data_IF_455185328071
#
_entry.id   IF_455185328071
#
_cell.length_a   1.000
_cell.length_b   1.000
_cell.length_c   1.000
_cell.angle_alpha   90.00
_cell.angle_beta   90.00
_cell.angle_gamma   90.00
#
_symmetry.space_group_name_H-M   'P 1'
#
loop_
_entity.id
_entity.type
_entity.pdbx_description
1 polymer ?
#
# COMPACT_ATOMS: atom_id res chain seq x y z
N UNK A 1 -18.40 -28.44 -7.63
CA UNK A 1 -18.04 -27.16 -6.33
C UNK A 1 -16.95 -26.88 -6.74
N UNK A 2 -16.97 -25.44 -6.76
CA UNK A 2 -15.83 -24.50 -7.08
C UNK A 2 -15.22 -24.17 -5.57
N UNK A 3 -13.95 -24.22 -5.83
CA UNK A 3 -13.72 -24.47 -4.25
C UNK A 3 -12.67 -23.10 -4.36
N UNK A 4 -12.88 -21.88 -3.76
CA UNK A 4 -11.89 -20.60 -3.51
C UNK A 4 -11.13 -20.63 -2.58
N UNK A 5 -10.15 -19.97 -2.81
CA UNK A 5 -8.73 -20.22 -1.83
C UNK A 5 -9.53 -19.50 -0.58
N UNK A 6 -10.21 -18.31 -0.61
CA UNK A 6 -10.71 -17.82 0.86
C UNK A 6 -11.71 -18.93 1.19
N UNK A 7 -12.24 -19.59 0.29
CA UNK A 7 -13.02 -20.34 1.23
C UNK A 7 -12.52 -21.86 1.80
N UNK A 8 -11.17 -21.99 1.45
CA UNK A 8 -10.93 -23.28 2.10
C UNK A 8 -10.06 -22.67 2.65
N UNK A 9 -9.49 -21.58 3.18
CA UNK A 9 -8.82 -20.82 4.36
C UNK A 9 -9.82 -21.13 5.02
N UNK A 10 -10.73 -20.28 5.04
CA UNK A 10 -11.49 -19.68 6.28
C UNK A 10 -11.86 -21.46 6.91
N UNK A 11 -12.17 -22.28 6.15
CA UNK A 11 -12.17 -23.98 6.61
C UNK A 11 -10.80 -24.10 7.85
N UNK A 12 -10.07 -23.75 7.40
CA UNK A 12 -8.40 -24.03 8.05
C UNK A 12 -8.54 -23.07 9.32
N UNK A 13 -8.87 -21.83 8.74
CA UNK A 13 -8.66 -21.20 10.07
C UNK A 13 -9.45 -21.28 11.15
N UNK A 14 -10.86 -21.61 10.97
CA UNK A 14 -12.25 -22.09 11.51
C UNK A 14 -11.69 -23.08 12.89
N UNK A 15 -10.53 -24.22 11.86
CA UNK A 15 -10.45 -25.40 13.09
C UNK A 15 -9.42 -24.72 14.17
N UNK A 16 -8.66 -23.70 14.04
CA UNK A 16 -7.14 -23.53 15.01
C UNK A 16 -7.71 -21.90 15.44
N UNK A 17 -8.61 -21.27 15.14
CA UNK A 17 -9.10 -20.25 16.27
C UNK A 17 -9.75 -20.84 17.49
N UNK A 18 -10.22 -21.57 17.66
CA UNK A 18 -10.42 -22.11 18.91
C UNK A 18 -11.21 -21.19 20.13
N UNK A 19 -11.84 -19.74 19.29
CA UNK A 19 -12.34 -18.82 19.95
C UNK A 19 -11.06 -18.02 20.65
N UNK A 20 -9.92 -17.68 20.38
CA UNK A 20 -8.82 -16.90 20.61
C UNK A 20 -9.05 -15.66 20.28
N UNK A 21 -9.26 -14.97 20.70
CA UNK A 21 -9.96 -13.18 20.51
C UNK A 21 -8.32 -12.46 19.83
N UNK A 22 -7.01 -12.91 20.08
CA UNK A 22 -5.98 -12.77 19.91
C UNK A 22 -5.65 -13.17 17.97
N UNK A 23 -6.13 -14.26 17.57
CA UNK A 23 -5.91 -14.36 16.09
C UNK A 23 -7.07 -14.03 15.26
N UNK A 24 -6.60 -13.26 14.43
CA UNK A 24 -7.40 -13.00 13.46
C UNK A 24 -7.15 -13.39 11.70
N UNK A 25 -8.23 -13.66 10.91
CA UNK A 25 -7.80 -14.54 9.68
C UNK A 25 -7.17 -13.70 9.08
N UNK A 26 -6.27 -13.59 7.81
CA UNK A 26 -5.63 -13.00 6.53
C UNK A 26 -6.44 -12.75 5.99
N UNK A 27 -7.03 -11.58 5.22
CA UNK A 27 -7.50 -11.38 3.87
C UNK A 27 -6.54 -11.57 2.68
N UNK A 28 -7.24 -11.40 1.17
CA UNK A 28 -6.28 -11.96 0.23
C UNK A 28 -5.18 -11.37 0.02
N UNK A 29 -5.06 -10.12 0.55
CA UNK A 29 -3.59 -9.37 0.15
C UNK A 29 -2.70 -9.49 1.72
N UNK A 30 -3.10 -9.76 2.62
CA UNK A 30 -2.54 -10.31 3.83
C UNK A 30 -1.74 -11.57 3.56
N UNK A 31 -2.64 -12.46 3.04
CA UNK A 31 -2.03 -13.70 2.70
C UNK A 31 -0.72 -14.00 1.52
N UNK A 32 -1.33 -12.59 0.70
CA UNK A 32 -0.18 -12.82 -0.23
C UNK A 32 1.34 -12.07 0.65
N UNK A 33 1.09 -11.16 1.47
CA UNK A 33 2.30 -10.73 2.17
C UNK A 33 2.79 -11.49 3.10
N UNK A 34 1.97 -12.33 3.72
CA UNK A 34 2.76 -13.20 4.01
C UNK A 34 3.39 -14.03 3.67
N UNK A 35 3.31 -14.67 2.68
CA UNK A 35 3.67 -16.07 2.11
C UNK A 35 5.03 -15.02 1.68
N UNK A 36 5.05 -14.27 0.59
CA UNK A 36 6.54 -13.42 0.15
C UNK A 36 7.25 -13.59 1.21
N UNK A 37 6.88 -12.99 2.75
CA UNK A 37 7.38 -12.82 3.97
C UNK A 37 8.15 -14.60 4.22
N UNK A 38 7.12 -14.95 4.18
CA UNK A 38 7.76 -16.48 4.66
C UNK A 38 8.67 -16.91 3.30
N UNK A 39 8.75 -16.23 2.24
CA UNK A 39 9.61 -16.88 0.93
C UNK A 39 11.24 -15.80 1.62
N UNK A 40 11.19 -15.08 1.83
CA UNK A 40 12.17 -14.03 2.17
C UNK A 40 11.98 -13.47 3.57
N UNK A 41 12.52 -13.97 4.76
CA UNK A 41 12.39 -13.32 6.02
C UNK A 41 12.70 -11.61 6.18
N UNK A 42 14.20 -11.38 4.97
CA UNK A 42 14.56 -10.21 4.87
C UNK A 42 13.65 -8.67 4.37
N UNK A 43 12.59 -9.66 3.70
CA UNK A 43 12.30 -8.62 2.43
C UNK A 43 11.51 -7.28 3.45
N UNK A 44 12.15 -5.94 3.26
CA UNK A 44 11.73 -5.07 3.93
C UNK A 44 10.75 -4.28 2.61
N UNK A 45 10.60 -4.86 1.54
CA UNK A 45 9.52 -4.24 0.49
C UNK A 45 8.50 -3.73 1.02
N UNK A 46 7.64 -4.46 2.29
CA UNK A 46 6.10 -4.11 2.50
C UNK A 46 6.37 -3.27 3.64
N UNK A 47 7.13 -2.17 4.09
CA UNK A 47 7.43 -1.01 4.30
C UNK A 47 6.84 -0.01 3.69
N UNK A 48 5.68 0.75 4.28
CA UNK A 48 4.93 1.91 4.04
C UNK A 48 5.19 2.49 5.28
N UNK A 49 6.57 3.81 4.34
CA UNK A 49 6.82 4.87 4.92
C UNK A 49 5.39 5.98 4.76
N UNK A 50 5.66 6.95 6.00
CA UNK A 50 4.78 8.41 5.94
C UNK A 50 5.52 9.39 6.65
N UNK A 51 6.21 10.32 5.84
CA UNK A 51 7.40 11.46 6.39
C UNK A 51 6.25 12.80 6.41
N UNK A 52 6.61 13.47 7.08
CA UNK A 52 6.22 14.76 7.95
C UNK A 52 7.17 15.46 8.26
N UNK A 53 7.77 16.63 7.56
CA UNK A 53 8.69 17.64 7.97
C UNK A 53 8.38 18.66 8.85
N UNK A 54 8.46 18.98 9.69
CA UNK A 54 8.25 20.37 10.84
C UNK A 54 9.45 21.53 10.79
N UNK A 55 9.12 22.36 11.11
CA UNK A 55 10.50 23.16 11.76
C UNK A 55 11.10 22.85 12.68
N UNK A 56 12.44 22.80 13.02
CA UNK A 56 13.37 22.29 14.30
C UNK A 56 13.30 22.63 15.67
N UNK A 57 12.70 21.58 16.53
CA UNK A 57 12.77 21.95 18.04
C UNK A 57 10.73 22.06 18.25
N UNK A 58 10.13 21.54 16.93
CA UNK A 58 8.45 21.53 17.33
C UNK A 58 8.05 20.66 17.93
N UNK A 59 9.04 18.77 17.68
CA UNK A 59 8.39 18.19 17.98
C UNK A 59 8.80 17.34 19.56
N UNK A 60 8.27 16.94 20.47
CA UNK A 60 8.74 16.71 22.04
C UNK A 60 8.61 15.33 21.23
N UNK A 61 9.83 14.37 22.12
CA UNK A 61 9.91 13.21 22.01
C UNK A 61 8.86 12.20 23.05
N UNK A 62 9.10 12.82 24.59
CA UNK A 62 8.09 12.32 24.87
C UNK A 62 6.46 12.37 24.69
N UNK A 63 6.11 13.57 23.94
CA UNK A 63 4.82 13.72 24.14
C UNK A 63 4.70 13.15 22.98
N UNK A 64 5.19 12.53 21.50
CA UNK A 64 4.95 11.53 20.72
C UNK A 64 5.13 10.15 21.21
N UNK A 65 5.69 9.38 22.31
CA UNK A 65 5.91 8.30 23.09
C UNK A 65 4.37 8.40 23.86
N UNK A 66 4.04 9.09 24.14
CA UNK A 66 2.36 9.08 24.81
C UNK A 66 1.29 8.98 23.36
N UNK A 67 1.53 9.56 22.75
CA UNK A 67 0.64 9.67 21.65
C UNK A 67 0.57 8.09 20.92
N UNK A 68 1.84 7.78 20.71
CA UNK A 68 1.61 6.67 19.96
C UNK A 68 1.74 5.16 21.02
N UNK A 69 1.78 5.20 22.22
CA UNK A 69 0.96 4.63 22.71
C UNK A 69 -0.85 4.07 22.91
N UNK A 70 -0.95 5.77 22.94
CA UNK A 70 -2.09 5.97 22.39
C UNK A 70 -2.89 5.34 21.49
N UNK A 71 -2.15 5.72 20.33
CA UNK A 71 -2.93 4.82 18.92
C UNK A 71 -2.57 3.47 18.64
N UNK A 72 -1.44 2.50 19.48
CA UNK A 72 -1.70 1.18 19.88
C UNK A 72 -2.27 0.63 20.46
N UNK A 73 -2.95 1.51 21.33
CA UNK A 73 -3.75 0.78 22.59
C UNK A 73 -5.51 0.73 21.61
N UNK A 74 -5.46 1.64 20.87
CA UNK A 74 -6.84 2.07 20.15
C UNK A 74 -6.72 0.76 18.63
N UNK A 75 -5.58 1.03 17.65
CA UNK A 75 -5.45 0.16 16.66
C UNK A 75 -5.08 -0.70 16.96
N UNK A 76 -5.68 -2.47 16.96
CA UNK A 76 -5.12 -3.51 17.22
C UNK A 76 -4.40 -4.23 16.18
N UNK A 77 -4.82 -4.02 14.76
CA UNK A 77 -3.85 -4.10 13.96
C UNK A 77 -2.53 -3.75 13.70
N UNK A 78 -1.80 -2.65 14.53
CA UNK A 78 -0.64 -2.23 14.67
C UNK A 78 0.36 -2.95 15.48
N UNK A 79 -0.51 -3.69 16.20
CA UNK A 79 -0.17 -4.69 17.14
C UNK A 79 0.05 -6.08 16.54
N UNK A 80 -0.64 -6.16 15.55
CA UNK A 80 -0.58 -7.28 14.92
C UNK A 80 0.80 -8.09 14.06
N UNK A 81 0.66 -9.53 14.46
CA UNK A 81 2.36 -10.05 14.06
C UNK A 81 1.81 -10.81 12.77
N UNK A 82 2.47 -11.47 12.17
CA UNK A 82 2.10 -12.89 11.54
C UNK A 82 2.56 -14.02 12.12
N UNK A 83 2.01 -14.99 12.09
CA UNK A 83 2.42 -15.72 12.73
C UNK A 83 1.62 -17.14 12.10
N UNK A 84 1.71 -18.41 12.69
CA UNK A 84 1.10 -19.78 11.63
C UNK A 84 0.38 -20.25 13.22
N UNK A 85 -0.62 -21.06 13.37
CA UNK A 85 -1.39 -21.45 14.11
C UNK A 85 -2.01 -22.72 13.64
N UNK A 86 -1.26 -24.23 13.84
CA UNK A 86 -1.48 -24.91 13.20
C UNK A 86 -1.44 -25.56 12.04
N UNK A 87 -0.52 -24.47 11.38
CA UNK A 87 0.01 -24.96 10.05
C UNK A 87 -0.62 -24.08 9.06
N UNK A 88 -1.65 -23.35 9.90
CA UNK A 88 -2.72 -21.98 9.16
C UNK A 88 -2.01 -20.22 9.12
N UNK A 89 -2.03 -19.78 8.12
CA UNK A 89 -0.64 -18.67 8.74
C UNK A 89 -2.52 -17.88 9.07
N UNK A 90 -2.01 -16.81 10.09
CA UNK A 90 -3.06 -15.72 10.89
C UNK A 90 -1.89 -14.23 10.88
N UNK A 91 -2.93 -13.39 11.93
CA UNK A 91 -2.47 -12.34 12.30
C UNK A 91 -2.55 -12.72 13.90
N UNK A 92 -1.32 -12.36 14.30
CA UNK A 92 -1.92 -12.40 16.17
C UNK A 92 -1.36 -10.86 16.30
N UNK A 93 -2.76 -10.85 16.87
CA UNK A 93 -3.05 -8.76 18.12
C UNK A 93 -1.88 -9.58 19.31
N UNK A 94 -0.82 -8.81 19.39
CA UNK A 94 0.12 -8.66 20.30
C UNK A 94 -0.30 -7.42 21.61
N UNK A 95 0.24 -7.67 22.50
CA UNK A 95 -0.01 -6.20 23.75
C UNK A 95 0.59 -5.09 22.95
N UNK A 96 0.57 -3.94 24.01
CA UNK A 96 1.69 -2.71 23.56
C UNK A 96 2.31 -3.05 23.93
N UNK A 97 4.29 -2.98 23.22
CA UNK A 97 4.92 -3.24 23.89
C UNK A 97 5.72 -2.10 24.97
N UNK A 98 5.95 -2.70 25.85
CA UNK A 98 6.78 -2.02 27.13
C UNK A 98 7.47 -1.16 27.16
N UNK A 99 8.63 -1.43 25.99
CA UNK A 99 9.67 -0.53 26.45
C UNK A 99 9.29 0.81 25.01
N UNK A 100 10.30 1.84 24.74
CA UNK A 100 10.38 3.09 23.92
C UNK A 100 9.89 2.54 22.96
N UNK A 101 8.94 3.21 22.45
CA UNK A 101 8.11 3.05 20.36
C UNK A 101 8.87 3.94 19.49
N UNK A 102 9.25 5.24 20.18
CA UNK A 102 9.64 6.34 19.73
C UNK A 102 11.46 6.32 19.50
N UNK A 103 11.64 5.96 18.41
CA UNK A 103 13.25 6.06 18.34
C UNK A 103 13.96 7.83 17.82
N UNK A 104 14.40 8.76 18.62
CA UNK A 104 15.02 9.30 18.48
C UNK A 104 16.45 9.67 17.71
N UNK A 105 16.79 10.13 16.54
CA UNK A 105 17.93 10.27 15.94
C UNK A 105 18.86 11.66 15.68
N UNK A 106 19.63 12.03 16.17
CA UNK A 106 20.22 12.88 15.48
C UNK A 106 21.43 13.29 14.44
N UNK A 107 21.14 13.49 13.61
CA UNK A 107 22.10 13.45 12.39
C UNK A 107 21.91 14.39 11.23
N UNK A 108 22.71 14.62 10.62
CA UNK A 108 23.16 15.53 9.55
C UNK A 108 22.07 15.29 8.24
N UNK A 109 22.32 14.22 7.70
CA UNK A 109 21.63 13.15 6.58
C UNK A 109 20.35 12.85 7.71
N UNK A 110 19.07 13.40 7.63
CA UNK A 110 18.29 13.03 8.39
C UNK A 110 17.15 11.84 7.88
N UNK A 111 17.17 12.28 6.36
CA UNK A 111 16.72 10.93 5.28
C UNK A 111 17.46 9.97 5.02
N UNK A 112 19.09 9.56 5.02
CA UNK A 112 19.60 8.57 4.89
C UNK A 112 19.55 8.17 6.44
N UNK A 113 19.64 8.87 7.42
CA UNK A 113 19.25 7.55 8.88
C UNK A 113 17.76 6.84 9.33
N UNK A 114 16.56 8.12 8.69
CA UNK A 114 15.46 7.43 8.90
C UNK A 114 15.50 5.77 7.59
N UNK A 115 15.99 6.03 6.67
CA UNK A 115 16.01 4.89 5.92
C UNK A 115 17.00 3.45 6.65
N UNK A 116 18.10 4.08 6.82
CA UNK A 116 19.10 2.80 7.89
C UNK A 116 18.53 2.08 8.88
N UNK A 117 17.53 3.68 9.42
CA UNK A 117 16.35 2.91 10.69
C UNK A 117 15.32 2.01 10.20
N UNK A 118 14.84 2.41 9.19
CA UNK A 118 13.36 1.44 8.57
C UNK A 118 14.41 0.19 8.28
N UNK A 119 15.24 0.33 7.49
CA UNK A 119 15.99 -1.00 6.83
C UNK A 119 16.51 -2.34 8.32
N UNK A 120 16.67 -1.47 9.40
CA UNK A 120 17.37 -2.02 10.78
C UNK A 120 16.08 -2.35 11.35
N UNK A 121 14.98 -2.70 10.79
CA UNK A 121 13.43 -3.14 11.92
C UNK A 121 13.40 -4.61 11.50
N UNK A 122 13.30 -5.25 12.30
CA UNK A 122 13.27 -7.01 12.34
C UNK A 122 11.99 -7.34 12.64
N UNK A 123 11.66 -7.97 11.65
CA UNK A 123 9.84 -8.15 11.94
C UNK A 123 9.31 -8.38 13.15
N UNK A 124 10.00 -9.17 14.05
CA UNK A 124 9.80 -9.50 15.71
C UNK A 124 9.12 -8.43 16.43
N UNK A 125 9.84 -7.54 16.30
CA UNK A 125 9.72 -5.96 16.95
C UNK A 125 8.71 -5.17 16.79
N UNK A 126 7.31 -5.78 15.87
CA UNK A 126 5.95 -5.32 15.88
C UNK A 126 5.75 -4.41 14.47
N UNK A 127 5.06 -3.75 14.09
CA UNK A 127 4.70 -3.73 12.36
C UNK A 127 4.21 -2.25 12.46
N UNK A 128 4.40 -1.78 13.56
CA UNK A 128 4.66 -0.29 13.44
C UNK A 128 5.66 0.22 14.37
N UNK A 129 5.98 2.04 13.32
CA UNK A 129 7.31 2.06 14.29
C UNK A 129 7.39 3.67 13.93
N UNK A 130 7.89 4.96 14.57
CA UNK A 130 8.02 5.84 14.60
C UNK A 130 9.49 6.57 15.25
N UNK A 131 9.85 7.45 14.72
CA UNK A 131 10.95 8.04 14.53
C UNK A 131 11.10 9.37 14.24
N UNK A 132 11.50 10.09 15.29
CA UNK A 132 11.83 11.51 14.96
C UNK A 132 13.38 11.58 14.91
N UNK A 133 13.69 11.92 13.01
CA UNK A 133 15.10 12.23 13.43
C UNK A 133 15.11 13.91 12.77
N UNK A 134 16.29 14.29 13.67
CA UNK A 134 16.48 15.51 13.42
C UNK A 134 17.67 16.10 13.08
N UNK A 135 17.83 17.54 13.20
CA UNK A 135 18.75 18.60 12.10
C UNK A 135 18.80 19.97 12.84
N UNK A 136 19.63 20.27 12.27
CA UNK A 136 19.51 22.57 12.62
C UNK A 136 18.10 22.94 12.19
N UNK A 137 18.22 22.06 11.17
CA UNK A 137 17.05 22.53 10.27
C UNK A 137 15.27 22.26 9.73
N UNK A 138 15.04 20.69 10.56
CA UNK A 138 14.08 20.07 10.55
C UNK A 138 13.41 18.99 11.55
N UNK A 139 12.84 18.91 12.47
CA UNK A 139 12.15 18.02 12.36
C UNK A 139 11.63 16.70 11.39
N UNK A 140 12.21 15.98 11.25
CA UNK A 140 11.49 14.54 10.47
C UNK A 140 10.69 13.66 11.50
N UNK A 141 9.74 13.50 11.42
CA UNK A 141 8.56 12.93 11.56
C UNK A 141 8.47 11.38 10.64
N UNK A 142 9.02 10.41 11.03
CA UNK A 142 8.90 9.19 10.26
C UNK A 142 8.04 8.05 10.75
N UNK A 143 7.30 7.24 10.35
CA UNK A 143 5.73 6.57 10.18
C UNK A 143 6.31 5.59 9.71
N UNK A 144 6.81 3.94 10.03
CA UNK A 144 7.07 2.76 9.43
C UNK A 144 6.03 1.69 9.68
N UNK A 145 5.01 1.51 8.78
CA UNK A 145 4.00 0.31 8.83
C UNK A 145 4.37 -0.67 8.01
N UNK A 146 4.06 -2.00 8.77
CA UNK A 146 4.25 -3.38 7.98
C UNK A 146 2.79 -3.24 7.38
N UNK A 147 3.16 -3.50 5.62
CA UNK A 147 1.87 -4.01 4.96
C UNK A 147 1.14 -4.40 5.02
N UNK A 148 1.57 -5.18 6.09
CA UNK A 148 0.20 -6.42 6.56
C UNK A 148 -0.84 -6.04 7.47
N UNK A 149 -0.60 -5.40 8.01
CA UNK A 149 -1.33 -4.47 9.24
C UNK A 149 -1.96 -2.94 8.81
N UNK A 150 -0.88 -2.74 7.66
CA UNK A 150 -1.57 -0.98 7.22
C UNK A 150 -1.59 -0.77 5.90
N UNK A 151 -2.78 -0.06 5.18
CA UNK A 151 -2.70 0.08 3.58
C UNK A 151 -2.89 1.53 3.61
N UNK A 152 -2.97 2.19 2.57
CA UNK A 152 -2.50 3.47 2.14
C UNK A 152 -3.49 4.73 2.87
N UNK A 153 -4.92 4.04 3.32
CA UNK A 153 -5.90 4.67 3.43
C UNK A 153 -5.68 5.22 5.39
N UNK A 154 -5.29 3.47 6.07
CA UNK A 154 -4.98 3.52 7.18
C UNK A 154 -3.71 4.60 7.66
N UNK A 155 -2.94 4.53 6.60
CA UNK A 155 -2.18 5.42 7.30
C UNK A 155 -2.12 7.33 7.78
N UNK A 156 -3.51 7.86 6.91
CA UNK A 156 -3.84 8.83 6.84
C UNK A 156 -4.20 8.53 8.25
N UNK A 157 -5.33 7.80 8.56
CA UNK A 157 -5.82 7.99 9.51
C UNK A 157 -5.28 7.78 11.02
N UNK A 158 -4.02 7.09 10.80
CA UNK A 158 -3.30 6.76 12.33
C UNK A 158 -2.48 8.01 12.44
N UNK A 159 -2.04 8.94 11.29
CA UNK A 159 -1.76 9.91 11.39
C UNK A 159 -2.41 11.20 12.00
N UNK A 160 -3.68 11.06 11.50
CA UNK A 160 -4.19 12.13 11.80
C UNK A 160 -4.82 11.89 13.70
N UNK A 161 -4.85 10.31 14.12
CA UNK A 161 -5.15 10.22 15.31
C UNK A 161 -3.81 10.35 16.45
N UNK A 162 -2.94 10.37 15.83
CA UNK A 162 -1.18 10.75 16.31
C UNK A 162 -1.03 11.86 16.49
N UNK A 163 -1.14 12.72 16.00
CA UNK A 163 -1.33 14.51 15.76
C UNK A 163 -2.66 14.70 16.36
N UNK A 164 -3.36 14.37 16.77
CA UNK A 164 -4.45 14.29 17.77
C UNK A 164 -4.41 14.25 18.95
N UNK A 165 -3.95 13.11 19.35
CA UNK A 165 -3.10 12.32 20.59
C UNK A 165 -1.70 13.19 21.13
N UNK A 166 -1.18 13.93 19.91
CA UNK A 166 -0.08 14.82 20.43
C UNK A 166 -0.32 16.16 21.02
N UNK A 167 -1.28 16.72 20.30
CA UNK A 167 -1.69 17.70 21.12
C UNK A 167 -2.70 17.66 22.37
N UNK A 168 -2.60 16.97 22.71
CA UNK A 168 -3.12 16.72 24.27
C UNK A 168 -4.41 15.81 24.06
N UNK A 169 -5.05 14.85 23.38
CA UNK A 169 -6.57 14.12 22.78
C UNK A 169 -5.88 13.00 24.40
N UNK A 170 -7.64 12.59 24.74
CA UNK A 170 -7.68 11.76 25.84
C UNK A 170 -7.07 10.48 25.61
N UNK A 171 -6.95 9.92 26.72
CA UNK A 171 -6.53 8.51 27.18
C UNK A 171 -7.43 7.93 26.47
N UNK A 172 -6.73 7.06 26.19
CA UNK A 172 -8.03 5.44 25.41
C UNK A 172 -8.81 4.59 26.15
N UNK A 173 -9.70 4.76 26.95
CA UNK A 173 -10.36 3.66 27.95
C UNK A 173 -9.92 2.05 27.26
N UNK A 174 -10.02 0.64 28.14
CA UNK A 174 -10.22 -0.51 28.06
C UNK A 174 -11.01 -0.34 27.04
N UNK A 175 -12.55 -0.34 27.69
CA UNK A 175 -14.01 -0.57 26.79
C UNK A 175 -13.48 0.47 25.17
N UNK A 176 -12.94 1.07 24.87
CA UNK A 176 -13.05 1.84 23.56
C UNK A 176 -11.65 0.85 22.78
N UNK A 177 -10.82 0.55 23.29
CA UNK A 177 -9.78 -0.66 22.87
C UNK A 177 -10.38 -1.77 22.65
N UNK A 178 -11.19 -2.51 23.52
CA UNK A 178 -12.16 -3.85 23.28
C UNK A 178 -13.30 -3.41 22.41
N UNK A 179 -14.06 -2.44 21.79
CA UNK A 179 -14.82 -1.65 21.06
C UNK A 179 -13.71 -1.94 19.66
N UNK A 180 -12.78 -1.42 19.32
CA UNK A 180 -11.81 -1.14 18.07
C UNK A 180 -11.40 -2.76 18.03
N UNK A 181 -11.11 -3.63 18.68
CA UNK A 181 -10.76 -5.06 18.41
C UNK A 181 -12.02 -5.50 17.47
N UNK A 182 -13.60 -4.90 18.13
CA UNK A 182 -14.47 -6.09 17.78
C UNK A 182 -14.46 -5.59 16.58
N UNK A 183 -14.85 -3.93 16.04
CA UNK A 183 -14.79 -3.50 14.91
C UNK A 183 -13.52 -3.92 14.03
N UNK A 184 -12.94 -4.12 14.25
CA UNK A 184 -11.69 -4.93 13.41
C UNK A 184 -11.63 -5.77 12.79
N UNK A 185 -11.90 -7.11 13.99
CA UNK A 185 -12.45 -8.34 13.44
C UNK A 185 -13.87 -8.21 12.47
N UNK A 186 -14.76 -7.83 12.94
CA UNK A 186 -16.28 -7.41 11.77
C UNK A 186 -15.90 -7.09 10.64
N UNK A 187 -14.32 -5.67 10.27
CA UNK A 187 -14.38 -5.37 9.21
C UNK A 187 -13.62 -6.85 7.85
N UNK A 188 -12.84 -7.50 8.91
CA UNK A 188 -12.18 -8.73 9.00
C UNK A 188 -12.62 -9.46 8.01
N UNK A 189 -14.10 -10.20 9.04
CA UNK A 189 -14.77 -11.16 8.32
C UNK A 189 -15.60 -10.52 7.35
N UNK A 190 -16.36 -9.38 7.54
CA UNK A 190 -16.84 -8.33 5.86
C UNK A 190 -16.12 -8.53 4.84
N UNK A 191 -14.93 -8.25 4.84
CA UNK A 191 -13.61 -8.26 3.61
C UNK A 191 -13.46 -9.64 3.06
N UNK A 192 -13.48 -10.67 3.77
CA UNK A 192 -13.17 -11.88 3.72
C UNK A 192 -14.64 -12.84 3.14
N UNK A 193 -15.58 -12.12 3.42
CA UNK A 193 -17.16 -12.81 2.99
C UNK A 193 -17.07 -12.23 1.39
N UNK A 194 -16.90 -11.02 1.21
CA UNK A 194 -16.58 -10.57 -0.21
C UNK A 194 -15.66 -11.11 -1.22
N UNK A 195 -14.91 -11.26 -0.55
CA UNK A 195 -13.79 -12.06 -1.32
C UNK A 195 -13.69 -13.19 -1.72
N UNK A 196 -14.91 -13.88 -0.71
CA UNK A 196 -15.24 -15.22 -0.95
C UNK A 196 -16.57 -15.47 -2.05
N UNK A 197 -17.38 -14.28 -1.90
CA UNK A 197 -18.39 -14.44 -3.06
C UNK A 197 -18.03 -13.79 -4.45
N UNK A 198 -16.81 -12.90 -4.23
CA UNK A 198 -16.25 -12.33 -5.43
C UNK A 198 -15.53 -13.22 -6.18
N UNK A 199 -14.66 -14.84 -5.56
CA UNK A 199 -14.38 -15.81 -6.27
C UNK A 199 -15.20 -16.64 -6.93
N UNK A 200 -16.77 -16.50 -7.50
CA UNK A 200 -17.16 -16.87 -7.90
C UNK A 200 -16.91 -17.03 -9.98
N UNK A 201 -17.50 -18.12 -10.74
CA UNK A 201 -17.02 -18.81 -11.89
C UNK A 201 -16.97 -17.55 -12.79
N UNK A 202 -18.04 -16.49 -12.82
CA UNK A 202 -18.40 -15.58 -13.60
C UNK A 202 -17.17 -14.75 -13.28
N UNK A 203 -16.72 -14.02 -12.14
CA UNK A 203 -15.77 -12.99 -11.57
C UNK A 203 -14.18 -14.53 -12.41
N UNK A 204 -14.15 -15.08 -12.49
CA UNK A 204 -13.01 -16.10 -12.52
C UNK A 204 -13.00 -16.00 -14.01
N UNK A 205 -14.26 -16.12 -14.79
CA UNK A 205 -14.17 -16.21 -16.42
C UNK A 205 -13.85 -14.90 -16.69
N UNK A 206 -14.25 -13.83 -15.87
CA UNK A 206 -14.17 -12.56 -16.76
C UNK A 206 -12.74 -12.27 -16.37
N UNK A 207 -11.85 -12.32 -15.31
CA UNK A 207 -10.36 -12.00 -15.05
C UNK A 207 -9.54 -13.03 -16.27
N UNK A 208 -9.88 -14.45 -16.22
CA UNK A 208 -9.32 -15.08 -17.47
C UNK A 208 -9.29 -14.49 -18.56
N UNK A 209 -10.54 -13.80 -19.25
CA UNK A 209 -10.43 -13.52 -20.01
C UNK A 209 -9.78 -12.09 -20.22
N UNK A 210 -9.76 -11.19 -19.26
CA UNK A 210 -8.79 -10.33 -19.23
C UNK A 210 -6.76 -10.70 -19.29
N UNK A 211 -6.77 -11.59 -18.76
CA UNK A 211 -5.88 -12.12 -18.78
C UNK A 211 -4.92 -13.24 -19.95
N UNK A 212 -5.91 -13.42 -20.93
CA UNK A 212 -5.80 -14.61 -22.14
C UNK A 212 -4.69 -13.61 -22.81
N UNK A 213 -4.53 -12.66 -23.27
CA UNK A 213 -3.63 -12.26 -24.28
C UNK A 213 -2.53 -11.32 -23.70
N UNK A 214 -2.73 -11.15 -21.97
CA UNK A 214 -1.83 -10.48 -21.31
C UNK A 214 -0.08 -11.32 -21.96
N UNK A 215 0.96 -10.36 -21.57
CA UNK A 215 2.05 -10.93 -21.67
C UNK A 215 2.37 -11.65 -20.23
N UNK A 216 3.83 -12.48 -20.53
CA UNK A 216 4.24 -13.48 -18.84
C UNK A 216 4.83 -11.85 -18.28
N UNK A 217 4.79 -11.03 -18.09
CA UNK A 217 5.49 -10.12 -17.16
C UNK A 217 7.13 -10.40 -18.00
N UNK A 218 7.78 -8.96 -18.33
CA UNK A 218 9.17 -8.73 -18.71
C UNK A 218 10.22 -8.57 -17.32
N UNK A 219 9.68 -8.10 -16.49
CA UNK A 219 10.62 -7.10 -15.56
C UNK A 219 10.44 -8.22 -14.01
N UNK A 220 8.96 -8.76 -14.04
CA UNK A 220 9.12 -9.53 -12.66
C UNK A 220 9.88 -10.99 -12.47
N UNK A 221 10.77 -10.99 -13.78
CA UNK A 221 11.15 -12.94 -13.49
C UNK A 221 12.79 -12.17 -13.06
N UNK A 222 13.59 -11.37 -13.12
CA UNK A 222 14.80 -10.81 -13.06
C UNK A 222 15.11 -11.21 -11.44
N UNK A 223 13.94 -10.93 -10.33
CA UNK A 223 14.85 -11.16 -9.21
C UNK A 223 15.43 -12.30 -8.70
N UNK A 224 16.73 -12.41 -8.57
CA UNK A 224 17.30 -13.71 -7.50
C UNK A 224 16.72 -13.01 -6.13
N UNK A 225 15.96 -13.95 -5.20
CA UNK A 225 15.96 -13.86 -4.07
C UNK A 225 17.04 -13.82 -3.17
N UNK A 226 17.23 -11.80 -2.52
CA UNK A 226 18.33 -11.78 -1.89
C UNK A 226 19.36 -10.43 -2.09
N UNK A 227 19.32 -10.24 -3.60
CA UNK A 227 19.46 -8.56 -4.11
C UNK A 227 19.24 -7.72 -3.63
N UNK A 228 19.20 -6.60 -2.61
CA UNK A 228 18.06 -5.51 -2.54
C UNK A 228 18.46 -4.84 -3.86
N UNK A 229 17.44 -4.60 -5.17
CA UNK A 229 17.61 -3.41 -6.17
C UNK A 229 17.83 -2.55 -5.77
N UNK A 230 19.07 -1.83 -6.44
CA UNK A 230 19.08 -0.67 -6.20
C UNK A 230 17.63 0.18 -7.09
N UNK A 231 17.86 1.61 -6.03
CA UNK A 231 16.25 2.47 -6.98
C UNK A 231 16.76 3.71 -7.60
N UNK A 232 15.75 4.03 -8.42
CA UNK A 232 15.89 5.58 -8.78
C UNK A 232 14.47 6.00 -8.56
N UNK A 233 14.40 6.99 -8.48
CA UNK A 233 13.21 8.02 -7.99
C UNK A 233 13.10 8.65 -9.00
N UNK A 234 12.04 9.12 -9.73
CA UNK A 234 11.87 10.18 -10.71
C UNK A 234 10.55 11.17 -10.39
N UNK A 235 10.75 12.62 -9.58
CA UNK A 235 9.21 13.27 -9.51
C UNK A 235 9.05 14.04 -10.75
N UNK A 236 7.84 14.15 -10.86
CA UNK A 236 7.62 15.35 -12.09
C UNK A 236 5.95 15.86 -11.84
N UNK A 237 6.07 17.12 -11.47
CA UNK A 237 4.95 17.63 -11.26
C UNK A 237 4.46 18.32 -12.49
N UNK A 238 2.90 18.25 -12.41
CA UNK A 238 2.26 18.06 -13.66
C UNK A 238 0.84 18.95 -12.87
N UNK A 239 1.32 19.94 -13.08
CA UNK A 239 -0.05 21.17 -13.24
C UNK A 239 -1.83 20.54 -13.70
N UNK A 240 -2.94 19.99 -13.14
CA UNK A 240 -4.17 19.72 -13.74
C UNK A 240 -4.74 21.21 -14.17
N UNK A 241 -5.19 21.06 -15.47
CA UNK A 241 -6.33 21.63 -16.25
C UNK A 241 -7.06 21.53 -15.40
N UNK A 242 -7.96 22.42 -14.99
CA UNK A 242 -9.32 22.96 -13.93
C UNK A 242 -10.55 21.63 -13.86
N UNK A 243 -11.02 21.09 -15.25
CA UNK A 243 -11.17 20.09 -15.38
C UNK A 243 -10.90 18.67 -15.29
N UNK A 244 -9.93 18.40 -15.15
CA UNK A 244 -9.16 17.42 -15.18
C UNK A 244 -8.51 17.02 -13.57
N UNK A 245 -9.35 17.59 -13.03
CA UNK A 245 -9.03 17.49 -11.10
C UNK A 245 -10.20 16.35 -10.50
N UNK A 246 -11.26 16.19 -11.48
CA UNK A 246 -12.31 15.57 -10.58
C UNK A 246 -12.56 14.13 -10.79
N UNK A 247 -11.08 13.58 -11.75
CA UNK A 247 -11.27 12.06 -12.28
C UNK A 247 -10.01 11.65 -12.53
N UNK A 248 -8.61 11.79 -11.73
CA UNK A 248 -7.48 11.84 -12.87
C UNK A 248 -7.00 10.13 -12.98
N UNK A 249 -8.11 9.42 -12.36
CA UNK A 249 -7.05 7.71 -11.81
C UNK A 249 -7.72 7.71 -13.40
N UNK A 250 -8.72 7.13 -14.07
CA UNK A 250 -9.09 6.71 -15.62
C UNK A 250 -7.80 6.95 -16.55
N UNK A 251 -7.69 8.21 -16.62
CA UNK A 251 -6.55 8.79 -17.65
C UNK A 251 -5.02 8.84 -16.82
N UNK A 252 -4.71 8.13 -15.77
CA UNK A 252 -3.31 8.07 -15.07
C UNK A 252 -3.66 5.76 -15.86
N UNK A 253 -4.10 5.43 -15.87
CA UNK A 253 -4.81 4.04 -15.84
C UNK A 253 -4.20 3.95 -17.40
N UNK A 254 -5.27 4.24 -18.29
CA UNK A 254 -4.73 4.24 -19.44
C UNK A 254 -3.59 4.85 -20.35
N UNK A 255 -2.83 6.02 -19.58
CA UNK A 255 -1.43 6.44 -19.60
C UNK A 255 -0.53 5.24 -19.39
N UNK A 256 -0.70 5.06 -18.67
CA UNK A 256 0.40 3.89 -17.75
C UNK A 256 0.25 2.23 -18.72
N UNK A 257 -0.93 2.36 -19.55
CA UNK A 257 -1.04 1.01 -19.96
C UNK A 257 -0.72 1.51 -21.62
N UNK A 258 -0.79 2.73 -22.26
CA UNK A 258 -0.01 3.48 -23.04
C UNK A 258 1.36 2.98 -23.04
N UNK A 259 1.72 3.66 -22.21
CA UNK A 259 3.59 2.98 -21.67
C UNK A 259 4.12 2.04 -21.84
N UNK A 260 3.21 0.67 -21.34
CA UNK A 260 3.54 -0.45 -21.05
C UNK A 260 3.22 -1.32 -22.52
N UNK A 261 2.27 -1.07 -23.67
CA UNK A 261 1.84 -1.68 -24.68
C UNK A 261 2.94 -0.86 -25.65
N UNK A 262 3.45 -0.19 -25.40
CA UNK A 262 4.79 0.05 -26.26
C UNK A 262 6.39 -0.97 -26.26
N UNK A 263 5.89 -1.59 -25.18
CA UNK A 263 7.52 -2.85 -24.82
C UNK A 263 6.28 -4.18 -24.97
N UNK A 264 6.92 -5.00 -25.55
CA UNK A 264 6.27 -6.21 -26.03
C UNK A 264 6.36 -7.08 -24.80
N UNK A 265 5.70 -8.09 -24.81
CA UNK A 265 6.45 -9.18 -23.37
C UNK A 265 5.42 -8.67 -21.94
N UNK A 266 5.41 -7.16 -22.03
CA UNK A 266 4.76 -6.74 -20.43
C UNK A 266 3.70 -7.32 -19.81
N UNK A 267 3.69 -7.72 -18.62
CA UNK A 267 2.44 -7.93 -17.97
C UNK A 267 1.21 -7.03 -17.76
N UNK A 268 0.14 -7.28 -17.65
CA UNK A 268 -1.18 -6.02 -17.53
C UNK A 268 -0.50 -5.29 -16.55
N UNK A 269 -1.14 -3.57 -16.28
CA UNK A 269 -0.94 -2.84 -15.76
C UNK A 269 -1.95 -3.37 -14.20
N UNK A 270 -1.12 -2.76 -13.18
CA UNK A 270 -1.75 -3.52 -11.95
C UNK A 270 -1.98 -2.38 -11.04
N UNK A 271 -3.22 -2.13 -9.99
CA UNK A 271 -3.54 -0.84 -9.54
C UNK A 271 -3.40 -1.30 -8.15
N UNK A 272 -3.64 -0.14 -7.12
CA UNK A 272 -3.91 -0.69 -5.60
C UNK A 272 -5.54 0.11 -5.68
N UNK A 273 -6.56 -0.81 -5.46
CA UNK A 273 -8.01 -0.95 -4.86
C UNK A 273 -8.19 -0.80 -3.48
N UNK A 274 -8.66 0.26 -3.04
CA UNK A 274 -8.50 0.48 -1.67
C UNK A 274 -9.83 -0.08 -1.14
N UNK A 275 -10.34 -1.24 -0.25
CA UNK A 275 -11.33 -1.97 0.42
C UNK A 275 -12.42 -0.86 0.75
N UNK A 276 -13.78 -0.86 0.46
CA UNK A 276 -14.86 -0.47 0.80
C UNK A 276 -15.21 -0.51 2.70
N UNK A 277 -14.93 -1.67 3.14
CA UNK A 277 -15.54 -2.07 4.79
C UNK A 277 -14.23 -1.02 5.86
N UNK A 278 -13.22 -1.39 5.53
CA UNK A 278 -12.35 -0.15 6.27
C UNK A 278 -12.81 0.88 6.67
N UNK A 279 -13.53 1.17 5.86
CA UNK A 279 -13.71 2.95 6.57
C UNK A 279 -13.70 3.41 7.77
N UNK A 280 -12.89 4.08 8.49
CA UNK A 280 -12.67 4.51 9.73
C UNK A 280 -12.22 3.19 10.48
N UNK A 281 -11.88 2.32 10.21
CA UNK A 281 -10.74 1.09 10.82
C UNK A 281 -9.57 0.43 10.04
N UNK A 282 -8.41 0.97 11.54
CA UNK A 282 -7.39 1.04 10.51
C UNK A 282 -6.37 -0.30 10.57
N UNK A 283 -6.12 -1.27 8.88
CA UNK A 283 -5.78 -2.61 8.97
C UNK A 283 -5.49 -2.72 7.30
N UNK A 284 -5.43 -3.47 6.53
CA UNK A 284 -5.29 -4.13 5.43
C UNK A 284 -6.05 -4.59 4.64
N UNK A 285 -6.85 -4.04 3.82
CA UNK A 285 -8.04 -3.73 3.12
C UNK A 285 -7.90 -3.65 1.72
N UNK A 286 -6.88 -3.55 0.94
CA UNK A 286 -6.45 -3.42 0.03
C UNK A 286 -7.48 -4.84 -0.75
N UNK A 287 -6.85 -4.67 -2.24
CA UNK A 287 -6.91 -5.40 -3.71
C UNK A 287 -6.04 -4.72 -4.07
N UNK A 288 -4.98 -5.96 -5.05
CA UNK A 288 -4.32 -5.62 -6.40
C UNK A 288 -5.05 -5.96 -7.58
N UNK A 289 -5.73 -5.30 -8.60
CA UNK A 289 -6.41 -5.26 -9.18
C UNK A 289 -6.19 -4.91 -10.57
N UNK A 290 -5.66 -5.86 -11.79
CA UNK A 290 -5.21 -6.09 -13.26
C UNK A 290 -6.23 -4.86 -14.40
N UNK A 291 -5.47 -4.34 -15.12
CA UNK A 291 -5.86 -3.54 -16.13
C UNK A 291 -5.39 -3.70 -17.61
N UNK A 292 -6.19 -4.40 -18.24
CA UNK A 292 -5.74 -4.99 -19.40
C UNK A 292 -6.87 -4.97 -20.49
N UNK A 293 -6.95 -3.52 -20.73
CA UNK A 293 -7.95 -3.03 -21.70
C UNK A 293 -7.83 -3.89 -23.51
N UNK A 294 -9.26 -4.11 -23.63
CA UNK A 294 -8.58 -4.52 -25.26
C UNK A 294 -9.05 -2.81 -26.23
N UNK A 295 -7.77 -2.39 -26.41
CA UNK A 295 -7.89 -1.39 -27.65
C UNK A 295 -8.21 -0.07 -27.03
N UNK A 296 -8.72 1.06 -27.22
CA UNK A 296 -9.01 2.17 -27.09
C UNK A 296 -9.72 2.35 -26.11
N UNK A 297 -10.59 1.66 -25.49
CA UNK A 297 -11.59 1.19 -24.20
C UNK A 297 -10.73 1.48 -22.83
N UNK A 298 -9.76 1.52 -22.53
CA UNK A 298 -9.41 1.36 -20.99
C UNK A 298 -10.45 1.72 -20.07
N UNK A 299 -10.81 3.38 -20.14
CA UNK A 299 -12.04 3.46 -19.93
C UNK A 299 -13.38 2.95 -19.16
N UNK A 300 -13.84 2.29 -20.26
CA UNK A 300 -14.98 1.64 -20.25
C UNK A 300 -14.61 -0.16 -19.90
N UNK A 301 -13.33 -0.43 -19.74
CA UNK A 301 -12.84 -1.55 -19.52
C UNK A 301 -12.26 -1.49 -18.61
N UNK A 302 -12.41 -0.28 -17.48
CA UNK A 302 -12.32 0.27 -15.43
C UNK A 302 -13.64 -0.45 -15.22
N UNK A 303 -14.47 0.55 -15.84
CA UNK A 303 -16.17 0.57 -15.68
C UNK A 303 -16.51 -1.00 -15.36
N UNK A 304 -16.33 -1.50 -16.50
CA UNK A 304 -16.77 -3.19 -16.28
C UNK A 304 -15.68 -3.70 -15.49
N UNK A 305 -14.23 -3.61 -15.28
CA UNK A 305 -13.53 -4.60 -14.01
C UNK A 305 -14.06 -4.05 -12.61
N UNK A 306 -15.02 -3.27 -12.12
CA UNK A 306 -15.25 -2.94 -10.83
C UNK A 306 -16.71 -3.52 -10.39
N UNK A 307 -16.86 -4.37 -11.15
CA UNK A 307 -17.87 -5.49 -10.78
C UNK A 307 -16.90 -6.37 -10.36
N UNK A 308 -15.62 -6.55 -10.35
CA UNK A 308 -14.86 -8.06 -10.32
C UNK A 308 -13.54 -7.42 -9.17
N UNK A 309 -13.95 -6.20 -9.14
CA UNK A 309 -12.28 -5.73 -7.93
C UNK A 309 -11.87 -6.39 -6.49
N UNK A 310 -12.96 -7.18 -6.16
CA UNK A 310 -13.24 -7.67 -4.69
C UNK A 310 -12.61 -9.18 -5.20
N UNK A 311 -12.23 -9.55 -6.39
CA UNK A 311 -11.44 -10.83 -6.38
C UNK A 311 -10.38 -10.63 -5.94
N UNK A 312 -10.34 -11.69 -5.02
CA UNK A 312 -8.58 -11.47 -4.75
C UNK A 312 -7.54 -11.99 -5.72
N UNK A 313 -6.62 -11.69 -5.65
CA UNK A 313 -5.56 -11.92 -7.07
C UNK A 313 -4.95 -12.76 -6.94
N UNK A 314 -4.53 -13.32 -5.87
CA UNK A 314 -4.37 -14.83 -5.66
C UNK A 314 -5.38 -15.44 -6.81
N UNK A 315 -6.78 -15.36 -6.33
CA UNK A 315 -7.57 -16.31 -7.35
C UNK A 315 -7.17 -16.03 -8.69
N UNK A 316 -7.31 -14.85 -9.21
CA UNK A 316 -7.15 -14.35 -10.33
C UNK A 316 -5.69 -14.93 -10.80
N UNK A 317 -4.72 -14.95 -10.39
CA UNK A 317 -3.35 -15.64 -10.38
C UNK A 317 -4.15 -17.66 -10.94
N UNK A 318 -4.29 -18.14 -10.03
CA UNK A 318 -4.89 -19.73 -9.96
C UNK A 318 -5.81 -19.28 -11.40
N UNK A 319 -6.77 -18.47 -11.72
CA UNK A 319 -7.38 -18.83 -12.41
C UNK A 319 -7.07 -19.21 -14.01
N UNK A 320 -5.94 -17.89 -13.97
CA UNK A 320 -5.00 -17.87 -15.29
C UNK A 320 -3.68 -19.25 -15.95
N UNK A 321 -3.32 -19.38 -14.37
CA UNK A 321 -2.66 -20.38 -14.62
C UNK A 321 -3.26 -21.93 -14.89
N UNK A 322 -5.05 -22.05 -14.41
CA UNK A 322 -5.26 -23.10 -15.06
C UNK A 322 -5.87 -23.35 -16.18
N UNK A 323 -6.04 -21.69 -16.81
CA UNK A 323 -6.19 -21.46 -17.97
C UNK A 323 -4.97 -21.57 -19.16
N UNK A 324 -3.90 -21.98 -18.47
CA UNK A 324 -2.59 -21.75 -19.01
C UNK A 324 -2.51 -20.44 -20.30
N UNK A 325 -2.79 -19.27 -19.31
CA UNK A 325 -2.74 -17.90 -20.07
C UNK A 325 -0.90 -17.99 -19.80
N UNK A 326 -0.43 -16.69 -20.72
CA UNK A 326 0.75 -16.49 -20.66
C UNK A 326 1.51 -15.30 -19.35
N UNK A 327 0.33 -15.00 -19.06
CA UNK A 327 0.81 -14.30 -17.63
C UNK A 327 0.12 -15.22 -16.10
N UNK A 328 1.08 -15.06 -15.56
CA UNK A 328 1.32 -16.06 -14.36
C UNK A 328 1.26 -15.83 -13.10
N UNK A 329 1.42 -14.16 -13.24
CA UNK A 329 1.31 -13.71 -11.33
C UNK A 329 2.21 -12.63 -11.68
N UNK A 330 2.51 -12.05 -12.25
CA UNK A 330 3.96 -11.77 -12.29
C UNK A 330 3.12 -9.78 -12.77
N UNK A 331 3.70 -9.02 -12.05
CA UNK A 331 3.50 -7.35 -12.30
C UNK A 331 4.65 -6.52 -12.70
N UNK A 332 5.08 -5.92 -14.22
CA UNK A 332 5.91 -4.84 -14.30
C UNK A 332 5.45 -3.49 -13.87
N UNK A 333 4.07 -3.10 -13.83
CA UNK A 333 3.96 -2.00 -12.88
C UNK A 333 3.11 -1.81 -12.50
N UNK A 334 2.55 -1.24 -11.17
CA UNK A 334 1.81 -0.71 -10.49
C UNK A 334 1.43 0.60 -10.10
N UNK A 335 -0.04 1.14 -10.29
CA UNK A 335 0.00 2.40 -9.89
C UNK A 335 -0.94 2.50 -8.67
N UNK A 336 -0.35 3.58 -7.71
CA UNK A 336 -1.13 4.14 -6.71
C UNK A 336 -1.41 5.33 -6.91
N UNK A 337 -2.47 5.97 -6.63
CA UNK A 337 -3.19 6.96 -6.64
C UNK A 337 -3.40 7.53 -5.06
N UNK A 338 -2.93 8.67 -4.62
CA UNK A 338 -2.62 9.34 -3.69
C UNK A 338 -3.84 10.68 -3.49
N UNK A 339 -4.84 10.97 -2.64
CA UNK A 339 -6.11 11.86 -2.79
C UNK A 339 -5.72 12.83 -1.40
N UNK A 340 -4.77 13.76 -1.46
CA UNK A 340 -4.14 14.63 -0.44
C UNK A 340 -5.17 15.84 -0.08
N UNK A 341 -6.28 15.68 -1.37
CA UNK A 341 -7.25 17.03 -0.41
C UNK A 341 -8.37 16.47 0.50
N UNK A 342 -8.08 14.67 0.86
CA UNK A 342 -8.89 14.31 1.54
C UNK A 342 -8.31 14.40 3.18
N UNK A 343 -6.53 14.22 2.95
CA UNK A 343 -6.04 14.54 3.90
C UNK A 343 -4.71 15.00 4.44
N UNK A 344 -4.83 16.45 4.06
CA UNK A 344 -3.77 17.28 4.11
C UNK A 344 -2.47 17.09 5.10
N UNK A 345 -1.36 17.65 4.83
CA UNK A 345 -0.89 18.09 5.75
C UNK A 345 -0.94 18.31 7.46
N UNK A 346 -0.49 17.80 8.35
CA UNK A 346 -1.13 17.84 9.96
C UNK A 346 -0.66 19.44 10.38
N UNK A 347 -0.97 19.92 10.93
CA UNK A 347 -0.82 21.05 11.52
C UNK A 347 -0.87 20.83 13.12
N UNK A 348 0.44 20.99 13.39
CA UNK A 348 0.64 20.98 14.91
C UNK A 348 1.23 22.65 15.28
N UNK A 349 0.21 23.41 16.70
CA UNK A 349 0.41 24.18 16.89
C UNK A 349 0.17 25.92 16.29
N UNK A 350 -0.33 25.37 15.09
CA UNK A 350 -0.57 26.39 14.37
C UNK A 350 0.11 26.47 13.01
N UNK A 351 1.51 25.62 13.31
CA UNK A 351 2.54 25.52 12.15
C UNK A 351 2.23 24.08 11.06
N UNK A 352 1.66 24.35 9.84
CA UNK A 352 1.44 23.07 8.94
C UNK A 352 2.61 22.24 8.66
N UNK A 353 3.24 20.88 9.08
CA UNK A 353 3.90 19.75 8.62
C UNK A 353 3.37 19.86 6.82
N UNK A 354 4.59 19.49 5.98
CA UNK A 354 4.76 19.15 5.26
C UNK A 354 4.86 17.54 4.74
N UNK A 355 4.13 16.77 3.73
CA UNK A 355 4.56 15.61 3.42
C UNK A 355 6.31 15.64 2.82
N UNK A 356 6.96 14.61 3.02
CA UNK A 356 8.07 13.96 2.12
C UNK A 356 8.35 13.09 1.79
N UNK A 357 8.51 12.78 0.51
CA UNK A 357 8.67 11.55 -0.32
C UNK A 357 10.17 11.36 -0.57
N UNK A 358 11.25 11.40 0.35
CA UNK A 358 12.46 10.83 0.26
C UNK A 358 12.90 9.51 -0.40
N UNK A 359 14.17 9.46 -1.47
CA UNK A 359 14.09 8.54 -2.76
C UNK A 359 14.77 7.61 -1.51
N UNK A 360 14.77 6.25 -2.24
CA UNK A 360 14.96 5.08 -1.56
C UNK A 360 14.34 4.12 -0.65
N UNK A 361 12.83 4.26 -1.17
CA UNK A 361 11.17 3.76 -0.98
C UNK A 361 11.75 2.14 -2.06
N UNK A 362 11.57 0.95 -1.15
CA UNK A 362 12.22 -0.22 -1.51
C UNK A 362 10.89 -0.76 -1.85
N UNK A 363 10.59 -1.09 -3.44
CA UNK A 363 9.35 -1.69 -4.26
C UNK A 363 9.05 -2.47 -4.41
N UNK A 364 7.80 -3.50 -4.41
CA UNK A 364 8.15 -5.13 -4.52
C UNK A 364 7.85 -5.37 -5.95
N UNK A 365 7.83 -4.28 -6.92
CA UNK A 365 7.41 -4.51 -8.38
C UNK A 365 8.15 -3.76 -8.79
N UNK A 366 8.69 -3.83 -10.42
CA UNK A 366 9.92 -3.07 -11.43
C UNK A 366 9.22 -1.79 -11.27
N UNK A 367 8.22 -1.71 -11.78
CA UNK A 367 7.99 -0.11 -11.79
C UNK A 367 6.48 0.18 -10.39
N UNK A 368 7.20 1.37 -10.27
CA UNK A 368 5.81 1.59 -9.13
C UNK A 368 5.85 3.67 -9.69
N UNK A 369 4.43 3.51 -10.45
CA UNK A 369 4.08 4.71 -10.16
C UNK A 369 3.11 5.11 -9.14
N UNK A 370 3.57 6.10 -8.40
CA UNK A 370 2.32 6.59 -7.26
C UNK A 370 2.39 8.44 -8.07
N UNK A 371 0.90 8.40 -7.97
CA UNK A 371 0.23 9.88 -8.28
C UNK A 371 -0.38 10.58 -7.31
N UNK A 372 0.01 11.74 -6.81
CA UNK A 372 -0.54 12.38 -5.37
C UNK A 372 -0.94 13.17 -5.64
N UNK A 373 -2.46 13.59 -6.02
CA UNK A 373 -3.39 14.38 -6.67
C UNK A 373 -3.41 15.94 -4.54
N UNK A 374 -3.04 16.99 -4.80
CA UNK A 374 -3.14 17.76 -3.62
C UNK A 374 -3.33 18.98 -4.39
N UNK A 375 -5.15 19.74 -4.29
CA UNK A 375 -5.36 21.03 -4.44
C UNK A 375 -4.91 21.55 -5.92
N UNK A 376 -5.18 20.64 -6.90
CA UNK A 376 -5.32 21.39 -8.13
C UNK A 376 -4.52 20.68 -8.97
N UNK A 377 -3.05 20.26 -8.16
CA UNK A 377 -1.70 19.82 -8.65
C UNK A 377 -1.69 18.41 -8.43
N UNK A 378 -1.16 17.78 -9.55
CA UNK A 378 -0.85 16.14 -9.66
C UNK A 378 0.52 16.14 -9.72
N UNK A 379 1.31 15.32 -8.67
CA UNK A 379 2.96 15.13 -8.64
C UNK A 379 2.48 13.24 -8.97
N UNK A 380 3.91 12.99 -9.79
CA UNK A 380 3.80 12.14 -10.16
C UNK A 380 5.57 11.81 -9.48
N UNK A 381 5.34 10.20 -9.16
CA UNK A 381 6.57 9.76 -8.65
C UNK A 381 6.58 8.10 -9.49
N UNK A 382 7.61 7.91 -9.87
CA UNK A 382 7.98 6.61 -10.35
C UNK A 382 9.56 6.24 -10.25
N UNK A 383 9.07 5.22 -9.43
CA UNK A 383 10.23 4.26 -8.49
C UNK A 383 10.41 3.16 -8.95
N UNK A 384 11.82 2.65 -10.26
CA UNK A 384 12.49 1.51 -10.42
C UNK A 384 12.91 1.31 -10.17
N UNK A 385 13.84 -0.47 -10.11
CA UNK A 385 14.62 -1.09 -10.28
C UNK A 385 15.62 -1.15 -11.01
N UNK A 386 16.71 -0.21 -11.44
CA UNK A 386 17.43 0.03 -12.82
C UNK A 386 18.43 -1.25 -13.09
N UNK A 387 17.90 -1.89 -12.20
CA UNK A 387 18.70 -3.33 -12.48
C UNK A 387 18.42 -4.05 -13.04
N UNK A 388 17.06 -4.05 -13.44
CA UNK A 388 15.89 -4.54 -13.70
C UNK A 388 15.40 -4.35 -15.28
N UNK A 389 15.15 -2.97 -14.81
CA UNK A 389 14.30 -1.73 -15.68
C UNK A 389 14.86 -0.76 -16.60
N UNK A 390 15.63 -1.12 -17.88
CA UNK A 390 16.20 0.03 -18.56
C UNK A 390 15.51 1.48 -17.94
N UNK A 391 16.80 2.90 -17.97
CA UNK A 391 15.93 3.90 -17.54
C UNK A 391 15.46 4.37 -19.20
N UNK A 392 15.73 4.10 -20.41
CA UNK A 392 14.77 4.76 -21.02
C UNK A 392 13.67 4.15 -20.99
N UNK A 393 13.20 2.30 -20.70
CA UNK A 393 12.06 2.31 -20.65
C UNK A 393 11.46 3.02 -19.26
N UNK A 394 12.09 3.68 -18.11
CA UNK A 394 11.55 4.15 -17.21
C UNK A 394 11.20 5.74 -17.17
N UNK A 395 11.88 6.19 -18.42
CA UNK A 395 11.60 7.72 -18.74
C UNK A 395 10.91 7.57 -19.82
N UNK A 396 10.29 6.59 -20.78
CA UNK A 396 9.28 6.51 -21.69
C UNK A 396 7.76 6.65 -20.92
N UNK A 397 7.71 5.70 -19.94
CA UNK A 397 6.85 5.85 -18.74
C UNK A 397 6.22 6.65 -18.43
N UNK A 398 7.85 7.90 -18.07
CA UNK A 398 7.12 9.08 -17.44
C UNK A 398 6.79 10.31 -18.30
N UNK A 399 7.27 10.11 -19.23
CA UNK A 399 7.06 11.00 -20.69
C UNK A 399 5.29 10.92 -21.86
N UNK A 400 4.78 9.36 -21.39
CA UNK A 400 3.69 8.55 -21.28
C UNK A 400 2.46 9.60 -20.79
N UNK A 401 3.13 9.33 -19.08
CA UNK A 401 1.98 9.47 -18.25
C UNK A 401 1.71 11.26 -18.09
N UNK A 402 2.89 11.89 -18.73
CA UNK A 402 2.48 13.50 -18.95
C UNK A 402 1.80 14.15 -20.15
N UNK A 403 2.08 12.91 -21.12
CA UNK A 403 1.15 13.60 -22.06
C UNK A 403 -0.57 13.89 -22.29
N UNK A 404 -1.24 13.13 -21.75
CA UNK A 404 -2.67 13.57 -21.53
C UNK A 404 -2.76 15.25 -20.62
N UNK A 405 -1.73 15.53 -20.13
CA UNK A 405 -1.99 16.80 -19.18
C UNK A 405 -1.02 17.92 -20.07
N UNK A 406 -0.18 17.68 -20.71
CA UNK A 406 0.33 18.55 -21.66
C UNK A 406 -0.65 18.99 -22.87
N UNK A 407 -1.18 17.82 -23.54
CA UNK A 407 -2.00 18.43 -24.46
C UNK A 407 -3.11 19.64 -24.00
N UNK A 408 -3.61 19.00 -23.03
CA UNK A 408 -5.12 19.65 -22.10
C UNK A 408 -4.63 21.12 -21.99
N UNK A 409 -3.37 21.46 -22.01
CA UNK A 409 -3.03 22.66 -21.39
C UNK A 409 -2.67 24.02 -22.54
N UNK A 410 -2.70 23.37 -23.81
CA UNK A 410 -2.63 24.09 -25.36
C UNK A 410 -4.00 24.21 -25.80
N UNK A 411 -5.05 23.90 -25.15
CA UNK A 411 -6.42 23.81 -25.69
C UNK A 411 -6.78 25.54 -24.78
N UNK A 412 -6.74 25.61 -23.83
CA UNK A 412 -7.13 26.61 -23.43
C UNK A 412 -6.28 27.98 -23.12
N UNK A 413 -5.70 27.84 -24.53
CA UNK A 413 -5.13 29.61 -24.89
C UNK A 413 -6.20 30.36 -25.73
#
# INVERSE_FOLDING_TARGET
VHRSITGTYLKLYANVHNGADELMPLTGAQRRFHHTRAADPRDRVRILPVFVEFPPGLLSTHRLEQATRSVLLRHPALRGAADTAGGVPVLRIGPVPEGPIVREIVASDTDGAVWAALDDWPAERGSFRVILARDDRRDLLAIGFDHLVCDGESTGLVLDELMSRYQGGAHVPDSEAAAELRRYRDAVERQLAREHEASGPEALAHWTSRVRDAGPGLWGRGRDAGEPGGRESTWQRVALPGQATDRPFPVLLAACHKALARIPGTAPVAYTWGGQDGAGVVGCFINTVLANPQGDGVRESWWEDLEFVDTPFDEVVRAARASHAPWTGHLDLVLTVIDRTRRPAPVLDGVPGRFRYPPGTRIEDPVIVMAVHDRGELSLRIDHDPTIVPGAAATGIADALREPYVDAGHVAG
#
